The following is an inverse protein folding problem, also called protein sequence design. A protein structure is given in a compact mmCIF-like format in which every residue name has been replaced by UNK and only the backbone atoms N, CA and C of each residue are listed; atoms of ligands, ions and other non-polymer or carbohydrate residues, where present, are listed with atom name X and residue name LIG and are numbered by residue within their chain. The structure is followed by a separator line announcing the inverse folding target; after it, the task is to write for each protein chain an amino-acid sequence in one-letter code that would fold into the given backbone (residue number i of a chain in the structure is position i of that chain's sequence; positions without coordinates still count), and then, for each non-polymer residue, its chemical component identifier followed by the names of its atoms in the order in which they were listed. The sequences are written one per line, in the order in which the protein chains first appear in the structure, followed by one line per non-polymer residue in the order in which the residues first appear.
data_IF_966613083157
#
_entry.id   IF_966613083157
#
_cell.length_a   1.000
_cell.length_b   1.000
_cell.length_c   1.000
_cell.angle_alpha   90.00
_cell.angle_beta   90.00
_cell.angle_gamma   90.00
#
_symmetry.space_group_name_H-M   'P 1'
#
loop_
_entity.id
_entity.type
_entity.pdbx_description
1 polymer ?
#
# COMPACT_ATOMS: atom_id res chain seq x y z
N UNK A 1 -12.32 17.03 -1.22
CA UNK A 1 -13.32 17.15 -2.53
C UNK A 1 -12.75 17.39 -3.68
N UNK A 2 -12.96 18.59 -4.48
CA UNK A 2 -12.74 18.83 -5.97
C UNK A 2 -10.81 19.13 -6.33
N UNK A 3 -10.27 19.45 -5.54
CA UNK A 3 -9.19 19.58 -5.76
C UNK A 3 -8.32 18.09 -5.72
N UNK A 4 -8.70 16.87 -4.65
CA UNK A 4 -7.95 15.71 -4.74
C UNK A 4 -8.44 15.12 -5.94
N UNK A 5 -10.00 15.53 -6.63
CA UNK A 5 -10.33 14.22 -7.59
C UNK A 5 -9.82 14.80 -8.91
N UNK A 6 -9.35 16.53 -9.03
CA UNK A 6 -8.47 17.16 -10.23
C UNK A 6 -6.63 16.44 -10.03
N UNK A 7 -6.27 16.03 -8.93
CA UNK A 7 -4.88 15.53 -9.07
C UNK A 7 -4.94 14.32 -9.12
N UNK A 8 -6.21 13.13 -9.14
CA UNK A 8 -5.76 12.11 -9.12
C UNK A 8 -6.06 11.65 -10.79
N UNK A 9 -6.99 12.45 -11.59
CA UNK A 9 -6.80 12.59 -12.82
C UNK A 9 -5.60 12.76 -13.87
N UNK A 10 -4.50 13.42 -12.47
CA UNK A 10 -3.28 13.91 -13.14
C UNK A 10 -2.05 12.95 -12.76
N UNK A 11 -2.52 11.58 -12.62
CA UNK A 11 -1.37 10.94 -12.33
C UNK A 11 -1.06 9.93 -13.17
N UNK A 12 0.19 10.02 -13.59
CA UNK A 12 0.75 9.21 -14.55
C UNK A 12 0.99 7.84 -14.07
N UNK A 13 2.13 7.86 -13.19
CA UNK A 13 2.00 5.95 -12.61
C UNK A 13 1.78 5.82 -11.25
N UNK A 14 1.46 4.92 -10.59
CA UNK A 14 1.98 4.22 -9.15
C UNK A 14 2.19 3.19 -8.92
N UNK A 15 2.81 3.08 -8.05
CA UNK A 15 3.60 1.87 -7.59
C UNK A 15 2.08 1.05 -7.05
N UNK A 16 1.86 -0.13 -7.19
CA UNK A 16 1.34 -1.09 -6.34
C UNK A 16 1.50 -1.54 -4.93
N UNK A 17 1.44 -1.43 -3.78
CA UNK A 17 2.19 -1.73 -2.51
C UNK A 17 2.29 -3.11 -2.99
N UNK A 18 3.66 -3.57 -2.45
CA UNK A 18 3.92 -5.09 -1.80
C UNK A 18 3.70 -5.44 -0.19
N UNK A 19 4.21 -6.29 -0.60
CA UNK A 19 4.03 -7.22 1.45
C UNK A 19 4.77 -7.71 1.15
N UNK A 20 5.58 -7.41 2.75
CA UNK A 20 6.84 -8.42 2.89
C UNK A 20 6.75 -8.85 4.16
N UNK A 21 7.35 -9.99 4.41
CA UNK A 21 7.55 -10.41 5.59
C UNK A 21 8.82 -10.32 6.72
N UNK A 22 8.95 -10.09 7.49
CA UNK A 22 10.11 -10.07 8.14
C UNK A 22 10.74 -11.62 8.67
N UNK A 23 11.48 -11.96 8.58
CA UNK A 23 11.80 -13.47 9.03
C UNK A 23 12.92 -13.42 9.70
N UNK A 24 13.14 -14.50 10.39
CA UNK A 24 14.39 -14.65 11.69
C UNK A 24 14.32 -15.55 11.34
N UNK A 25 16.14 -16.33 11.10
CA UNK A 25 16.62 -17.42 11.29
C UNK A 25 16.71 -18.13 12.46
N UNK A 26 15.99 -19.56 12.67
CA UNK A 26 16.24 -20.15 13.85
C UNK A 26 17.09 -21.20 13.61
N UNK A 27 18.68 -21.42 13.95
CA UNK A 27 19.52 -21.82 14.33
C UNK A 27 19.90 -23.26 15.14
N UNK A 28 19.18 -22.82 16.24
CA UNK A 28 18.83 -23.77 17.55
C UNK A 28 18.36 -24.97 17.41
N UNK A 29 18.25 -25.57 16.39
CA UNK A 29 17.69 -26.66 15.81
C UNK A 29 18.05 -27.61 15.39
N UNK A 30 18.01 -29.18 15.81
CA UNK A 30 18.87 -30.19 15.28
C UNK A 30 17.76 -30.32 13.90
N UNK A 31 18.65 -30.19 12.91
CA UNK A 31 18.65 -30.12 11.61
C UNK A 31 18.58 -28.79 10.49
N UNK A 32 18.42 -28.43 8.90
CA UNK A 32 18.68 -27.54 8.93
C UNK A 32 17.98 -26.14 9.26
N UNK A 33 18.16 -24.99 9.36
CA UNK A 33 17.64 -23.80 9.76
C UNK A 33 16.64 -23.73 9.23
N UNK A 34 15.05 -23.06 10.01
CA UNK A 34 14.29 -22.84 8.99
C UNK A 34 13.85 -21.12 9.81
N UNK A 35 13.25 -20.72 8.71
CA UNK A 35 12.60 -19.57 9.23
C UNK A 35 12.16 -19.05 9.80
N UNK A 36 11.54 -18.21 11.06
CA UNK A 36 10.57 -17.79 11.45
C UNK A 36 10.00 -16.34 11.59
N UNK A 37 8.68 -16.21 10.85
CA UNK A 37 7.84 -14.80 10.36
C UNK A 37 8.10 -13.81 11.88
N UNK A 38 8.52 -12.94 11.79
CA UNK A 38 8.66 -11.97 13.28
C UNK A 38 7.70 -10.93 13.10
N UNK A 39 7.17 -10.35 11.84
CA UNK A 39 6.04 -9.45 11.25
C UNK A 39 6.17 -9.54 9.69
N UNK A 40 5.48 -8.24 9.66
CA UNK A 40 5.43 -7.78 8.14
C UNK A 40 6.14 -5.95 8.06
N UNK A 41 6.42 -6.18 6.94
CA UNK A 41 7.02 -4.53 6.67
C UNK A 41 6.27 -4.15 4.96
N UNK A 42 5.85 -3.01 5.45
CA UNK A 42 5.73 -2.20 3.92
C UNK A 42 6.38 -1.41 3.24
N UNK A 43 6.84 -1.57 1.83
CA UNK A 43 7.82 -0.50 1.14
C UNK A 43 6.05 0.41 0.81
N UNK A 44 6.99 1.78 0.95
CA UNK A 44 6.51 3.39 0.57
C UNK A 44 5.77 3.35 -0.54
N UNK A 45 5.04 4.02 -1.11
CA UNK A 45 4.64 3.53 -2.50
C UNK A 45 4.72 5.06 -3.32
N UNK A 46 5.27 4.82 -4.45
CA UNK A 46 5.58 6.30 -5.10
C UNK A 46 4.82 6.32 -6.28
N UNK A 47 4.32 7.48 -6.15
CA UNK A 47 3.62 8.16 -7.80
C UNK A 47 4.10 9.39 -7.96
N UNK A 48 3.39 9.30 -9.59
CA UNK A 48 4.10 10.37 -10.17
C UNK A 48 3.27 11.12 -11.04
N UNK A 49 2.89 12.35 -11.40
CA UNK A 49 1.79 13.08 -11.22
C UNK A 49 2.44 14.41 -12.66
N UNK A 50 1.45 14.24 -12.83
CA UNK A 50 1.88 15.91 -14.60
C UNK A 50 1.46 17.20 -13.85
N UNK A 51 2.24 17.94 -13.59
CA UNK A 51 1.84 18.92 -13.23
C UNK A 51 1.68 20.32 -14.69
N UNK A 52 0.60 20.81 -14.23
CA UNK A 52 0.37 22.17 -14.65
C UNK A 52 1.43 23.51 -14.86
N UNK A 53 1.07 24.52 -15.33
CA UNK A 53 1.57 25.41 -15.52
C UNK A 53 2.36 26.47 -14.21
N UNK A 54 0.57 26.09 -13.18
CA UNK A 54 0.43 26.80 -11.87
C UNK A 54 1.41 26.43 -10.64
N UNK A 55 1.70 24.95 -11.35
CA UNK A 55 2.19 23.40 -10.53
C UNK A 55 0.83 23.33 -8.87
N UNK A 56 0.01 24.02 -9.25
CA UNK A 56 -1.11 23.01 -8.26
C UNK A 56 -0.87 21.59 -8.12
N UNK A 57 -0.80 20.63 -8.63
CA UNK A 57 -0.16 19.51 -7.86
C UNK A 57 0.52 19.13 -6.41
N UNK A 58 1.85 20.19 -6.83
CA UNK A 58 3.08 20.33 -6.60
C UNK A 58 2.87 20.57 -4.84
N UNK A 59 2.03 22.07 -5.07
CA UNK A 59 1.77 22.85 -3.85
C UNK A 59 0.45 21.89 -3.07
N UNK A 60 -0.29 21.08 -3.72
CA UNK A 60 -1.26 20.41 -2.60
C UNK A 60 -0.48 19.39 -1.57
N UNK A 61 0.54 18.86 -2.70
CA UNK A 61 1.70 17.92 -1.44
C UNK A 61 2.24 18.46 -0.62
N UNK A 62 3.32 19.97 -0.90
CA UNK A 62 3.73 20.57 -0.07
C UNK A 62 2.37 21.21 1.20
N UNK A 63 1.39 21.88 1.12
CA UNK A 63 0.87 22.15 2.10
C UNK A 63 0.42 20.81 3.07
N UNK A 64 -0.03 19.81 2.02
CA UNK A 64 -0.13 18.53 2.84
C UNK A 64 0.87 18.12 4.00
N UNK A 65 2.37 18.17 3.37
CA UNK A 65 3.50 17.74 4.53
C UNK A 65 3.71 19.62 5.44
N UNK A 66 2.87 20.69 5.03
CA UNK A 66 2.72 21.56 5.98
C UNK A 66 1.95 21.40 7.59
N UNK A 67 1.13 20.90 6.98
CA UNK A 67 0.14 20.13 7.99
C UNK A 67 0.26 19.45 8.77
N UNK A 68 1.03 18.36 8.87
CA UNK A 68 2.42 17.04 9.07
C UNK A 68 3.40 18.36 10.12
N UNK A 69 3.72 18.79 9.38
CA UNK A 69 4.92 19.50 10.25
C UNK A 69 5.46 21.03 9.80
N UNK A 70 4.77 22.20 11.07
CA UNK A 70 5.01 23.71 10.67
C UNK A 70 5.80 23.91 10.11
N UNK A 71 6.62 24.59 9.02
CA UNK A 71 7.97 24.66 9.08
C UNK A 71 8.41 25.96 9.50
N UNK A 72 7.06 27.27 10.77
CA UNK A 72 7.44 28.49 10.99
C UNK A 72 7.74 28.05 12.77
N UNK A 73 6.77 27.32 12.96
CA UNK A 73 6.05 26.79 14.50
C UNK A 73 7.06 26.12 14.51
N UNK A 74 7.33 24.83 14.09
CA UNK A 74 8.64 23.66 14.21
C UNK A 74 7.59 22.64 15.16
N UNK A 75 6.09 22.42 14.74
CA UNK A 75 5.32 21.93 15.71
C UNK A 75 5.37 20.72 14.82
N UNK A 76 4.91 19.70 15.45
CA UNK A 76 4.38 18.47 14.73
C UNK A 76 2.99 18.51 15.20
N UNK A 77 1.92 18.21 14.37
CA UNK A 77 0.41 17.86 14.83
C UNK A 77 0.51 16.25 15.25
N UNK A 78 -0.89 16.52 15.61
CA UNK A 78 -0.99 14.97 16.26
C UNK A 78 -0.99 13.97 14.99
N UNK A 79 -0.89 12.69 14.63
CA UNK A 79 -0.99 11.91 13.61
C UNK A 79 -2.35 11.39 12.79
N UNK A 80 -3.35 11.51 13.79
CA UNK A 80 -4.58 11.72 13.42
C UNK A 80 -5.17 12.52 12.35
N UNK A 81 -4.40 13.77 12.93
CA UNK A 81 -4.37 15.24 11.70
C UNK A 81 -4.22 15.01 10.47
N UNK A 82 -2.97 14.40 10.01
CA UNK A 82 -2.69 14.62 9.09
C UNK A 82 -2.75 13.29 7.87
N UNK A 83 -2.64 12.32 8.24
CA UNK A 83 -3.47 11.15 8.16
C UNK A 83 -4.45 11.00 7.03
N UNK A 84 -4.39 10.38 6.01
CA UNK A 84 -5.72 10.44 5.17
C UNK A 84 -5.49 8.83 4.44
N UNK A 85 -6.49 9.12 3.66
CA UNK A 85 -6.33 6.96 2.48
C UNK A 85 -6.81 7.32 1.21
N UNK A 86 -5.67 6.90 0.67
CA UNK A 86 -5.42 6.36 -0.83
C UNK A 86 -5.97 5.45 -1.52
N UNK A 87 -7.03 5.25 -2.20
CA UNK A 87 -7.61 4.50 -3.07
C UNK A 87 -6.78 3.87 -4.78
N UNK A 88 -6.10 3.07 -4.82
CA UNK A 88 -5.74 2.27 -6.12
C UNK A 88 -6.69 1.67 -6.70
N UNK A 89 -6.63 1.88 -8.18
CA UNK A 89 -7.88 0.64 -8.77
C UNK A 89 -7.05 0.47 -10.16
N UNK A 90 -7.34 -0.44 -10.56
CA UNK A 90 -6.98 -0.96 -11.74
C UNK A 90 -7.85 -0.93 -12.84
N UNK A 91 -7.98 -0.82 -14.19
CA UNK A 91 -9.20 -0.72 -14.95
C UNK A 91 -8.70 -1.97 -15.83
N UNK A 92 -9.81 -2.15 -16.41
CA UNK A 92 -9.74 -2.90 -17.57
C UNK A 92 -9.97 -2.12 -19.06
N UNK A 93 -10.21 -2.56 -20.06
CA UNK A 93 -10.16 -2.17 -21.21
C UNK A 93 -11.62 -1.53 -21.70
N UNK A 94 -12.49 -1.80 -20.43
CA UNK A 94 -13.78 -0.92 -20.82
C UNK A 94 -13.90 0.14 -19.36
N UNK A 95 -12.40 0.16 -19.14
CA UNK A 95 -12.73 1.56 -18.00
C UNK A 95 -13.38 0.75 -16.53
N UNK A 96 -13.90 -0.60 -16.71
CA UNK A 96 -14.03 -0.74 -15.47
C UNK A 96 -12.83 -1.47 -14.12
N UNK A 97 -13.40 -1.34 -12.94
CA UNK A 97 -12.22 -2.03 -11.86
C UNK A 97 -12.32 -2.85 -11.52
N UNK A 98 -10.89 -3.73 -12.18
CA UNK A 98 -10.65 -5.14 -11.38
C UNK A 98 -10.09 -5.13 -10.09
N UNK A 99 -9.31 -4.89 -9.67
CA UNK A 99 -8.46 -4.59 -8.68
C UNK A 99 -8.14 -3.24 -7.98
N UNK A 100 -8.88 -3.98 -6.60
CA UNK A 100 -8.79 -2.30 -5.93
C UNK A 100 -7.52 -2.35 -4.61
N UNK A 101 -6.58 -1.21 -4.74
CA UNK A 101 -6.40 -1.41 -3.07
C UNK A 101 -6.44 -0.39 -2.32
N UNK A 102 -6.30 -0.40 -1.13
CA UNK A 102 -6.65 1.27 -0.23
C UNK A 102 -5.59 0.64 1.26
N UNK A 103 -4.77 1.96 0.82
CA UNK A 103 -3.72 2.62 1.87
C UNK A 103 -4.72 2.89 3.05
N UNK A 104 -4.19 2.90 4.16
CA UNK A 104 -4.54 3.57 5.11
C UNK A 104 -3.52 4.57 5.74
N UNK A 105 -4.16 5.21 6.46
CA UNK A 105 -3.02 6.50 6.93
C UNK A 105 -2.17 6.90 6.24
N UNK A 106 -2.25 6.88 5.76
CA UNK A 106 -0.99 7.79 4.32
C UNK A 106 -0.70 9.28 4.64
N UNK A 107 0.61 9.68 4.20
CA UNK A 107 1.02 11.06 4.15
C UNK A 107 1.68 10.99 3.46
N UNK A 108 2.16 12.39 2.39
CA UNK A 108 3.56 12.32 1.77
C UNK A 108 4.54 12.70 2.50
N UNK A 109 5.44 12.02 2.41
CA UNK A 109 6.58 11.59 3.42
C UNK A 109 7.87 12.85 2.35
N UNK A 110 7.82 11.90 0.96
CA UNK A 110 8.93 12.93 0.39
C UNK A 110 8.04 13.41 -1.23
N UNK A 111 8.21 14.70 -1.66
CA UNK A 111 7.98 15.59 -2.65
C UNK A 111 9.23 16.06 -3.28
N UNK A 112 9.59 15.50 -4.72
CA UNK A 112 10.85 15.43 -5.13
C UNK A 112 11.02 16.69 -5.96
N UNK A 113 12.39 16.95 -5.76
CA UNK A 113 12.73 18.08 -6.84
C UNK A 113 12.52 18.28 -8.01
N UNK A 114 11.75 19.22 -8.70
CA UNK A 114 11.93 19.84 -9.94
C UNK A 114 12.87 20.21 -10.47
N UNK A 115 13.28 19.50 -11.39
CA UNK A 115 14.43 20.20 -12.26
C UNK A 115 13.73 21.45 -13.64
N UNK A 116 14.87 22.63 -13.84
CA UNK A 116 14.05 23.73 -14.85
C UNK A 116 15.30 23.67 -15.83
N UNK A 117 14.98 23.53 -16.96
CA UNK A 117 16.20 23.49 -17.92
C UNK A 117 15.81 24.70 -19.22
N UNK A 118 15.98 25.27 -18.84
CA UNK A 118 15.84 26.33 -20.41
C UNK A 118 16.36 25.91 -21.55
N UNK A 119 17.12 24.70 -21.76
CA UNK A 119 17.48 24.52 -23.18
C UNK A 119 16.11 23.18 -23.53
N UNK A 120 15.40 22.72 -22.72
CA UNK A 120 14.21 21.51 -23.22
C UNK A 120 13.32 22.57 -23.68
N UNK A 121 12.63 22.20 -24.43
CA UNK A 121 11.25 22.46 -25.17
C UNK A 121 10.40 20.99 -25.63
N UNK A 122 9.37 21.32 -24.95
CA UNK A 122 8.44 19.86 -25.32
C UNK A 122 8.31 19.04 -24.06
N UNK A 123 9.09 19.09 -22.77
CA UNK A 123 8.93 18.47 -21.80
C UNK A 123 7.59 18.96 -21.01
N UNK A 124 7.19 17.82 -20.33
CA UNK A 124 5.91 17.93 -19.22
C UNK A 124 6.64 17.75 -18.22
N UNK A 125 6.19 18.80 -17.27
CA UNK A 125 6.96 18.46 -15.62
C UNK A 125 6.12 17.72 -15.10
N UNK A 126 6.83 16.42 -14.29
CA UNK A 126 6.32 15.72 -13.69
C UNK A 126 6.83 15.92 -12.34
N UNK A 127 5.68 15.31 -11.23
CA UNK A 127 6.26 15.57 -9.81
C UNK A 127 5.95 14.05 -9.06
N UNK A 128 7.16 13.85 -8.78
CA UNK A 128 7.17 12.13 -7.60
C UNK A 128 6.70 12.67 -6.61
N UNK A 129 5.96 11.83 -5.52
CA UNK A 129 5.50 11.88 -4.65
C UNK A 129 5.76 10.27 -4.01
N UNK A 130 6.50 9.56 -2.59
CA UNK A 130 6.58 8.82 -2.03
C UNK A 130 5.62 9.31 -0.79
N UNK A 131 4.81 7.98 -1.16
CA UNK A 131 3.76 7.86 0.56
C UNK A 131 4.60 7.07 1.41
N UNK A 132 3.96 7.28 2.94
CA UNK A 132 4.03 6.47 3.53
C UNK A 132 3.06 5.85 4.36
N UNK A 133 2.56 4.67 4.33
CA UNK A 133 1.18 4.76 4.74
C UNK A 133 1.41 3.35 6.04
N UNK A 134 0.47 2.87 7.03
CA UNK A 134 0.63 1.77 7.70
C UNK A 134 0.20 0.26 7.48
N UNK A 135 -0.76 0.19 6.55
CA UNK A 135 -1.25 -0.98 6.09
C UNK A 135 -1.83 -0.47 4.84
N UNK A 136 -2.26 -2.49 4.42
CA UNK A 136 -3.24 -1.47 3.26
C UNK A 136 -4.37 -2.61 3.01
N UNK A 137 -5.21 -2.52 2.18
CA UNK A 137 -6.15 -3.72 2.46
C UNK A 137 -6.61 -3.40 0.58
N UNK A 138 -7.27 -5.09 0.10
CA UNK A 138 -7.83 -4.81 -1.21
C UNK A 138 -8.87 -4.51 -0.76
N UNK A 139 -9.37 -4.02 -1.97
CA UNK A 139 -11.23 -3.38 -2.08
C UNK A 139 -11.50 -4.43 -3.09
N UNK A 140 -12.33 -5.15 -2.52
CA UNK A 140 -13.45 -6.22 -3.04
C UNK A 140 -14.23 -5.43 -4.46
N UNK A 141 -13.49 -6.14 -5.77
CA UNK A 141 -13.94 -5.73 -7.31
C UNK A 141 -14.42 -7.13 -7.50
N UNK A 142 -15.70 -6.97 -7.97
CA UNK A 142 -16.26 -7.98 -8.48
C UNK A 142 -15.79 -8.01 -9.65
N UNK A 143 -15.80 -9.77 -10.47
CA UNK A 143 -16.89 -11.06 -10.08
C UNK A 143 -15.91 -12.15 -10.60
N UNK A 144 -14.03 -11.62 -10.47
CA UNK A 144 -13.38 -12.95 -10.18
C UNK A 144 -13.01 -13.25 -9.16
N UNK A 145 -13.13 -13.05 -8.62
CA UNK A 145 -12.95 -13.75 -6.72
C UNK A 145 -13.49 -15.39 -6.51
N UNK A 146 -14.75 -15.43 -7.39
CA UNK A 146 -15.44 -16.59 -6.98
C UNK A 146 -14.04 -17.88 -6.75
N UNK A 147 -13.22 -18.10 -7.78
CA UNK A 147 -12.58 -18.91 -8.12
C UNK A 147 -11.23 -19.33 -7.46
N UNK A 148 -10.81 -18.31 -7.06
CA UNK A 148 -9.58 -18.25 -5.97
C UNK A 148 -9.69 -18.08 -4.36
N UNK A 149 -11.13 -17.64 -4.05
CA UNK A 149 -11.27 -17.37 -2.52
C UNK A 149 -11.96 -18.99 -2.47
N UNK A 150 -12.41 -19.80 -3.35
CA UNK A 150 -12.60 -21.15 -2.96
C UNK A 150 -11.47 -22.43 -2.40
N UNK A 151 -10.09 -22.15 -3.57
CA UNK A 151 -9.07 -22.52 -3.49
C UNK A 151 -7.93 -22.12 -1.93
N UNK A 152 -8.05 -20.89 -1.65
CA UNK A 152 -7.65 -20.41 -0.64
C UNK A 152 -8.13 -20.56 0.08
N UNK A 153 -9.90 -20.79 0.61
CA UNK A 153 -10.69 -21.33 1.61
C UNK A 153 -10.44 -22.68 1.99
N UNK A 154 -9.94 -24.07 0.59
CA UNK A 154 -9.87 -24.77 0.87
C UNK A 154 -8.79 -25.43 1.59
N UNK A 155 -7.36 -24.40 1.28
CA UNK A 155 -6.55 -24.50 1.72
C UNK A 155 -6.09 -24.26 3.32
N UNK A 156 -7.31 -23.07 3.66
CA UNK A 156 -7.12 -22.31 5.05
C UNK A 156 -7.83 -23.68 5.63
N UNK A 157 -8.93 -24.50 5.18
CA UNK A 157 -9.94 -25.20 5.99
C UNK A 157 -8.88 -26.34 6.36
N UNK A 158 -7.90 -26.96 5.02
CA UNK A 158 -7.52 -28.02 5.38
C UNK A 158 -6.15 -27.42 6.47
N UNK A 159 -5.74 -26.18 6.50
CA UNK A 159 -4.72 -26.28 7.87
C UNK A 159 -5.42 -26.05 9.30
N UNK A 160 -6.39 -24.82 9.41
CA UNK A 160 -6.86 -25.28 10.26
C UNK A 160 -7.13 -26.57 10.44
N UNK A 161 -8.36 -27.68 10.03
CA UNK A 161 -8.28 -29.03 10.60
C UNK A 161 -6.96 -29.42 10.48
N UNK A 162 -6.06 -29.51 10.09
CA UNK A 162 -4.53 -30.83 10.19
C UNK A 162 -3.96 -29.83 11.95
N UNK A 163 -4.36 -28.60 12.06
CA UNK A 163 -4.33 -28.13 13.26
C UNK A 163 -4.95 -28.43 14.40
N UNK A 164 -5.92 -28.63 14.65
CA UNK A 164 -7.32 -29.40 15.35
C UNK A 164 -7.11 -30.63 15.60
N UNK A 165 -6.77 -31.37 14.28
CA UNK A 165 -6.17 -32.95 13.96
C UNK A 165 -4.88 -33.24 15.51
N UNK A 166 -3.94 -32.36 15.19
CA UNK A 166 -2.47 -32.71 15.82
C UNK A 166 -2.75 -31.93 17.53
N UNK A 167 -3.80 -31.38 17.64
CA UNK A 167 -4.07 -31.01 19.11
C UNK A 167 -5.26 -32.13 19.72
N UNK A 168 -5.99 -32.86 19.03
CA UNK A 168 -6.32 -34.04 19.98
C UNK A 168 -5.86 -35.06 20.48
N UNK A 169 -6.31 -35.80 21.54
CA UNK A 169 -5.14 -36.61 22.49
C UNK A 169 -5.05 -38.01 21.37
N UNK A 170 -4.14 -38.57 21.02
CA UNK A 170 -4.07 -40.16 20.32
C UNK A 170 -5.78 -40.93 20.93
N UNK A 171 -5.86 -40.60 21.96
CA UNK A 171 -6.84 -41.59 22.42
C UNK A 171 -8.52 -40.91 21.84
N UNK A 172 -8.79 -40.06 21.32
CA UNK A 172 -10.02 -39.02 21.35
C UNK A 172 -9.97 -39.45 19.58
N UNK A 173 -8.62 -40.05 18.87
CA UNK A 173 -8.71 -40.28 17.14
C UNK A 173 -9.13 -41.42 16.95
N UNK A 174 -9.22 -42.47 17.88
CA UNK A 174 -10.25 -44.02 17.83
C UNK A 174 -11.84 -43.73 17.82
N UNK A 175 -12.14 -42.78 18.16
CA UNK A 175 -13.99 -42.21 18.84
C UNK A 175 -14.76 -41.91 17.45
N UNK A 176 -13.93 -41.44 16.01
CA UNK A 176 -14.77 -40.82 15.20
C UNK A 176 -13.36 -41.14 14.07
#
# INVERSE_FOLDING_TARGET
GETARRISFRCDSITIPGRNLRTSSNENIYGPPHEIVQGQTFAPVTATFYCGSDLAERYFFEEWQKITYNPYTYNINYYKEYVGSVEIYQLNEQDERTFGCKLMEVFPKTVDALNYSHGSSNEIHKVSVEFAYRYWKNIATEPEKANLDSTLQDILKNSVLRNIQSRIPTVLRRLF
#
